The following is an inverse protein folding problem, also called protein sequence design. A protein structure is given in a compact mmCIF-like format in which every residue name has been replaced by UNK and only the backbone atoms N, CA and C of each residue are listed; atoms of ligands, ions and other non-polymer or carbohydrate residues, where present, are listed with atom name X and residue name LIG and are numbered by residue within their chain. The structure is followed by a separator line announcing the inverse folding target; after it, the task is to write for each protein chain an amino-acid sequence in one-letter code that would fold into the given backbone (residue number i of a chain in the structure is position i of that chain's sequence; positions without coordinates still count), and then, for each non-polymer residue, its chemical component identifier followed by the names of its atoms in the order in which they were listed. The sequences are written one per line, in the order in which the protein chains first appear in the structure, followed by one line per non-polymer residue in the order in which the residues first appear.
data_IF_776493298828
#
_entry.id   IF_776493298828
#
_cell.length_a   1.000
_cell.length_b   1.000
_cell.length_c   1.000
_cell.angle_alpha   90.00
_cell.angle_beta   90.00
_cell.angle_gamma   90.00
#
_symmetry.space_group_name_H-M   'P 1'
#
loop_
_entity.id
_entity.type
_entity.pdbx_description
1 polymer ?
#
# COMPACT_ATOMS: atom_id res chain seq x y z
N UNK A 1 -60.12 5.37 -45.59
CA UNK A 1 -58.90 5.60 -45.91
C UNK A 1 -58.07 6.46 -44.86
N UNK A 2 -57.05 5.41 -43.92
CA UNK A 2 -57.25 5.78 -42.75
C UNK A 2 -55.82 7.09 -42.90
N UNK A 3 -55.91 8.57 -42.25
CA UNK A 3 -54.90 9.64 -42.10
C UNK A 3 -53.59 9.19 -41.67
N UNK A 4 -53.32 8.08 -41.15
CA UNK A 4 -52.29 7.63 -41.00
C UNK A 4 -51.29 6.86 -42.23
N UNK A 5 -51.84 7.02 -43.04
CA UNK A 5 -51.72 6.43 -44.65
C UNK A 5 -51.15 7.87 -45.56
N UNK A 6 -51.87 8.83 -45.23
CA UNK A 6 -51.72 9.98 -45.78
C UNK A 6 -50.35 11.01 -45.25
N UNK A 7 -50.40 10.70 -43.85
CA UNK A 7 -49.32 11.22 -42.90
C UNK A 7 -48.04 10.87 -43.54
N UNK A 8 -48.06 8.92 -43.58
CA UNK A 8 -46.83 8.72 -44.02
C UNK A 8 -46.62 8.92 -45.42
N UNK A 9 -47.43 9.11 -46.31
CA UNK A 9 -46.91 9.51 -47.47
C UNK A 9 -46.35 10.99 -48.18
N UNK A 10 -46.90 11.52 -46.99
CA UNK A 10 -45.85 13.12 -46.83
C UNK A 10 -45.23 13.48 -46.19
N UNK A 11 -44.80 12.47 -45.50
CA UNK A 11 -43.51 12.16 -44.96
C UNK A 11 -42.18 11.32 -45.69
N UNK A 12 -42.75 10.35 -46.66
CA UNK A 12 -42.42 10.05 -47.46
C UNK A 12 -41.89 11.19 -48.98
N UNK A 13 -42.53 12.15 -48.89
CA UNK A 13 -42.35 13.08 -50.31
C UNK A 13 -41.47 13.67 -49.41
N UNK A 14 -41.49 14.30 -48.35
CA UNK A 14 -40.23 15.27 -47.70
C UNK A 14 -39.12 14.37 -47.56
N UNK A 15 -38.59 12.71 -47.29
CA UNK A 15 -37.34 11.94 -47.67
C UNK A 15 -36.97 11.82 -48.42
N UNK A 16 -38.09 11.99 -49.70
CA UNK A 16 -37.39 12.08 -50.85
C UNK A 16 -37.10 13.00 -51.48
N UNK A 17 -37.55 14.23 -51.04
CA UNK A 17 -37.04 15.47 -51.44
C UNK A 17 -35.52 16.03 -50.97
N UNK A 18 -35.95 15.75 -49.55
CA UNK A 18 -34.42 15.99 -49.16
C UNK A 18 -33.20 14.54 -49.31
N UNK A 19 -33.48 13.72 -49.97
CA UNK A 19 -32.50 12.55 -50.76
C UNK A 19 -31.90 13.16 -51.54
N UNK A 20 -32.95 13.29 -53.30
CA UNK A 20 -32.66 13.81 -54.04
C UNK A 20 -31.91 15.65 -53.72
N UNK A 21 -32.50 16.45 -53.01
CA UNK A 21 -30.92 17.67 -52.56
C UNK A 21 -29.80 17.25 -52.06
N UNK A 22 -29.48 16.41 -51.40
CA UNK A 22 -28.40 15.64 -50.83
C UNK A 22 -27.44 15.01 -51.64
N UNK A 23 -28.10 14.10 -52.56
CA UNK A 23 -27.79 13.61 -53.58
C UNK A 23 -27.17 14.37 -54.99
N UNK A 24 -27.60 15.44 -54.91
CA UNK A 24 -27.75 16.54 -56.45
C UNK A 24 -26.41 17.01 -55.44
N UNK A 25 -26.17 17.21 -54.58
CA UNK A 25 -25.23 18.51 -54.05
C UNK A 25 -24.09 17.71 -53.61
N UNK A 26 -24.06 16.15 -53.61
CA UNK A 26 -23.26 15.06 -53.34
C UNK A 26 -22.87 14.17 -54.68
N UNK A 27 -23.60 14.92 -55.95
CA UNK A 27 -22.81 14.02 -57.31
C UNK A 27 -22.05 14.24 -57.68
N UNK A 28 -20.29 15.13 -57.50
CA UNK A 28 -19.55 15.29 -57.65
C UNK A 28 -18.40 14.55 -56.92
N UNK A 29 -18.42 13.78 -56.01
CA UNK A 29 -17.97 13.21 -55.01
C UNK A 29 -17.74 11.86 -54.94
N UNK A 30 -16.72 10.87 -54.81
CA UNK A 30 -16.52 9.98 -55.06
C UNK A 30 -16.73 8.96 -53.80
N UNK A 31 -17.59 7.77 -53.55
CA UNK A 31 -18.28 7.60 -52.15
C UNK A 31 -16.97 7.43 -51.25
N UNK A 32 -15.76 6.94 -51.59
CA UNK A 32 -14.74 7.44 -50.51
C UNK A 32 -14.66 8.49 -49.89
N UNK A 33 -15.07 9.57 -50.57
CA UNK A 33 -14.76 11.05 -49.92
C UNK A 33 -15.31 11.30 -48.94
N UNK A 34 -17.11 11.42 -49.19
CA UNK A 34 -17.81 11.51 -48.82
C UNK A 34 -17.68 10.35 -47.34
N UNK A 35 -17.21 9.15 -46.93
CA UNK A 35 -17.17 8.30 -45.72
C UNK A 35 -15.58 9.15 -45.03
N UNK A 36 -14.55 9.67 -45.74
CA UNK A 36 -13.73 10.44 -45.09
C UNK A 36 -14.23 11.54 -44.75
N UNK A 37 -14.59 12.53 -45.30
CA UNK A 37 -14.94 13.66 -44.74
C UNK A 37 -16.05 13.54 -43.65
N UNK A 38 -16.86 12.58 -43.53
CA UNK A 38 -17.72 12.31 -42.84
C UNK A 38 -17.39 11.95 -41.46
N UNK A 39 -16.05 11.10 -41.80
CA UNK A 39 -15.26 10.24 -40.02
C UNK A 39 -14.28 11.69 -39.83
N UNK A 40 -14.04 12.51 -40.87
CA UNK A 40 -12.98 13.79 -40.16
C UNK A 40 -13.24 14.48 -39.70
N UNK A 41 -15.14 14.88 -40.10
CA UNK A 41 -15.94 16.02 -39.04
C UNK A 41 -16.42 15.51 -37.74
N UNK A 42 -16.41 14.27 -38.19
CA UNK A 42 -17.25 13.55 -36.70
C UNK A 42 -15.79 13.53 -35.99
N UNK A 43 -14.80 12.71 -36.24
CA UNK A 43 -13.30 12.99 -35.46
C UNK A 43 -13.13 14.77 -34.71
N UNK A 44 -13.69 15.42 -35.79
CA UNK A 44 -13.48 17.08 -35.54
C UNK A 44 -14.39 17.37 -34.45
N UNK A 45 -15.74 17.04 -34.17
CA UNK A 45 -16.44 17.52 -33.58
C UNK A 45 -16.17 17.11 -32.05
N UNK A 46 -15.51 15.36 -32.16
CA UNK A 46 -15.87 14.58 -30.91
C UNK A 46 -14.20 15.42 -30.45
N UNK A 47 -13.43 15.83 -31.26
CA UNK A 47 -12.20 17.00 -30.97
C UNK A 47 -12.93 17.75 -30.18
N UNK A 48 -13.52 18.84 -30.90
CA UNK A 48 -13.96 19.77 -30.09
C UNK A 48 -14.55 19.73 -29.17
N UNK A 49 -15.56 19.19 -28.90
CA UNK A 49 -16.57 18.52 -28.06
C UNK A 49 -15.40 18.36 -26.30
N UNK A 50 -14.68 17.09 -26.53
CA UNK A 50 -13.52 17.47 -25.63
C UNK A 50 -12.91 18.65 -25.29
N UNK A 51 -12.20 19.60 -26.15
CA UNK A 51 -11.42 20.38 -25.73
C UNK A 51 -12.70 21.12 -25.11
N UNK A 52 -13.81 21.51 -25.48
CA UNK A 52 -14.93 22.39 -25.02
C UNK A 52 -15.00 21.99 -23.07
N UNK A 53 -15.43 20.93 -23.34
CA UNK A 53 -16.45 20.23 -22.51
C UNK A 53 -15.23 19.68 -21.14
N UNK A 54 -14.34 19.70 -21.06
CA UNK A 54 -13.07 19.54 -20.23
C UNK A 54 -12.76 20.49 -18.58
N UNK A 55 -12.96 19.39 -17.64
CA UNK A 55 -12.61 20.67 -16.89
C UNK A 55 -11.82 21.62 -16.44
N UNK A 56 -11.04 21.72 -16.99
CA UNK A 56 -9.64 22.43 -16.84
C UNK A 56 -9.96 24.24 -17.67
N UNK A 57 -9.88 25.21 -17.18
CA UNK A 57 -9.92 26.22 -17.45
C UNK A 57 -8.84 26.84 -18.23
N UNK A 58 -9.51 27.58 -19.19
CA UNK A 58 -8.73 27.88 -20.29
C UNK A 58 -7.63 28.79 -20.25
N UNK A 59 -7.83 29.79 -19.48
CA UNK A 59 -5.74 30.24 -18.90
C UNK A 59 -4.99 28.99 -18.75
N UNK A 60 -5.55 28.23 -18.15
CA UNK A 60 -4.64 26.83 -17.50
C UNK A 60 -3.80 26.56 -18.61
N UNK A 61 -4.89 26.15 -19.41
CA UNK A 61 -4.10 25.52 -21.12
C UNK A 61 -3.32 26.47 -22.01
N UNK A 62 -3.79 27.39 -21.78
CA UNK A 62 -3.13 28.76 -22.69
C UNK A 62 -1.32 28.74 -21.45
N UNK A 63 -1.49 28.81 -20.34
CA UNK A 63 -0.22 28.88 -19.23
C UNK A 63 0.46 27.31 -19.80
N UNK A 64 -0.25 26.28 -20.17
CA UNK A 64 0.37 24.85 -20.26
C UNK A 64 0.97 25.05 -21.02
N UNK A 65 0.32 25.70 -22.16
CA UNK A 65 0.83 25.81 -23.70
C UNK A 65 2.12 26.38 -23.84
N UNK A 66 2.27 27.67 -23.30
CA UNK A 66 2.60 28.49 -23.18
C UNK A 66 4.30 28.00 -22.70
N UNK A 67 4.27 27.63 -21.56
CA UNK A 67 5.12 26.52 -20.33
C UNK A 67 5.53 25.59 -21.27
N UNK A 68 4.84 24.93 -22.04
CA UNK A 68 5.67 24.17 -23.11
C UNK A 68 6.31 24.62 -24.31
N UNK A 69 6.24 25.65 -24.62
CA UNK A 69 6.65 26.42 -25.59
C UNK A 69 7.94 27.04 -25.25
N UNK A 70 7.86 27.54 -23.92
CA UNK A 70 9.27 28.24 -23.50
C UNK A 70 10.31 26.81 -22.99
N UNK A 71 9.85 25.77 -22.27
CA UNK A 71 10.41 25.01 -22.16
C UNK A 71 11.62 23.96 -23.68
N UNK A 72 10.81 24.45 -24.50
CA UNK A 72 11.42 24.05 -26.00
C UNK A 72 12.31 24.81 -26.51
N UNK A 73 12.50 26.07 -25.59
CA UNK A 73 13.84 27.19 -26.07
C UNK A 73 15.10 26.15 -25.40
N UNK A 74 15.69 26.53 -26.42
CA UNK A 74 17.82 25.80 -26.28
C UNK A 74 17.90 26.58 -25.14
N UNK A 75 17.49 27.34 -24.54
CA UNK A 75 18.33 28.36 -23.41
C UNK A 75 17.79 28.01 -21.96
N UNK A 76 16.38 27.59 -21.79
CA UNK A 76 15.69 27.57 -20.62
C UNK A 76 15.21 26.11 -20.55
N UNK A 77 15.50 24.97 -21.99
CA UNK A 77 16.25 23.75 -21.97
C UNK A 77 17.32 23.85 -21.03
N UNK A 78 18.91 24.29 -21.41
CA UNK A 78 20.06 24.13 -20.36
C UNK A 78 19.71 24.08 -18.80
N UNK A 79 18.79 25.31 -18.55
CA UNK A 79 18.87 26.01 -17.33
C UNK A 79 17.55 24.62 -16.58
N UNK A 80 16.49 24.34 -17.25
CA UNK A 80 15.70 23.30 -16.54
C UNK A 80 16.66 21.57 -16.74
N UNK A 81 17.20 21.50 -18.00
CA UNK A 81 18.25 20.41 -18.11
C UNK A 81 19.27 20.32 -16.26
N UNK A 82 19.39 21.37 -16.25
CA UNK A 82 20.58 21.79 -14.80
C UNK A 82 19.69 21.16 -13.45
N UNK A 83 18.38 21.75 -13.64
CA UNK A 83 17.57 21.60 -12.54
C UNK A 83 17.11 19.61 -12.69
N UNK A 84 17.13 19.09 -13.73
CA UNK A 84 16.60 17.78 -13.63
C UNK A 84 17.75 17.26 -13.25
N UNK A 85 19.16 17.58 -13.54
CA UNK A 85 20.59 16.63 -13.50
C UNK A 85 20.36 16.53 -11.90
N UNK A 86 19.95 18.14 -11.16
CA UNK A 86 20.36 17.99 -9.60
C UNK A 86 19.03 17.50 -9.11
N UNK A 87 18.03 16.91 -9.89
CA UNK A 87 17.00 16.15 -9.39
C UNK A 87 17.32 14.60 -9.46
N UNK A 88 18.00 14.45 -10.33
CA UNK A 88 18.59 13.20 -10.88
C UNK A 88 19.83 12.98 -9.69
N UNK A 89 20.80 13.47 -9.67
CA UNK A 89 21.11 13.35 -8.45
C UNK A 89 21.08 13.43 -7.52
N UNK A 90 19.95 14.16 -6.65
CA UNK A 90 19.18 14.08 -5.54
C UNK A 90 18.78 12.41 -5.11
N UNK A 91 18.20 12.56 -6.21
CA UNK A 91 17.53 10.84 -5.99
C UNK A 91 18.31 9.85 -6.20
N UNK A 92 19.61 9.97 -7.16
CA UNK A 92 20.64 8.67 -7.13
C UNK A 92 21.05 8.54 -5.56
N UNK A 93 21.98 9.97 -5.04
CA UNK A 93 22.19 9.71 -4.13
C UNK A 93 20.93 9.04 -2.78
N UNK A 94 19.78 9.67 -2.84
CA UNK A 94 18.90 8.71 -2.15
C UNK A 94 18.70 7.10 -2.18
N UNK A 95 19.01 6.83 -3.63
CA UNK A 95 18.85 5.53 -3.95
C UNK A 95 20.06 4.86 -3.74
N UNK A 96 21.22 5.29 -3.67
CA UNK A 96 22.31 4.84 -2.66
C UNK A 96 22.45 4.71 -1.41
N UNK A 97 22.35 5.74 -1.11
CA UNK A 97 21.94 5.30 0.52
C UNK A 97 21.07 4.24 0.99
N UNK A 98 19.60 4.37 0.34
CA UNK A 98 19.06 3.18 0.32
C UNK A 98 19.64 1.55 0.27
N UNK A 99 20.43 2.01 -1.03
CA UNK A 99 21.47 0.50 -0.74
C UNK A 99 22.14 0.18 -0.32
N UNK A 100 22.97 1.30 0.06
CA UNK A 100 24.16 1.22 1.43
C UNK A 100 23.36 0.33 2.77
N UNK A 101 22.26 0.78 3.02
CA UNK A 101 21.50 1.08 4.53
C UNK A 101 20.87 -0.67 3.91
N UNK A 102 20.51 -1.22 2.84
CA UNK A 102 20.27 -2.21 2.82
C UNK A 102 21.27 -3.58 3.13
N UNK A 103 22.17 -3.29 2.45
CA UNK A 103 23.44 -4.18 2.27
C UNK A 103 24.24 -3.85 4.19
N UNK A 104 23.78 -3.28 4.64
CA UNK A 104 24.68 -2.64 5.86
C UNK A 104 23.41 -3.50 6.83
N UNK A 105 22.10 -3.56 6.58
CA UNK A 105 21.25 -4.13 7.47
C UNK A 105 21.29 -5.99 7.00
N UNK A 106 21.34 -5.97 6.06
CA UNK A 106 21.85 -7.75 5.27
C UNK A 106 22.68 -7.87 5.83
N UNK A 107 23.80 -7.33 6.67
CA UNK A 107 24.94 -7.73 7.11
C UNK A 107 25.08 -7.79 8.10
N UNK A 108 24.21 -7.33 9.09
CA UNK A 108 23.71 -7.42 10.24
C UNK A 108 22.49 -8.20 10.60
N UNK A 109 21.48 -8.75 9.16
CA UNK A 109 20.51 -9.73 9.83
C UNK A 109 21.29 -10.87 8.97
N UNK A 110 22.35 -11.85 9.58
CA UNK A 110 22.89 -12.49 8.83
C UNK A 110 21.61 -14.11 8.09
N UNK A 111 20.45 -14.18 9.22
CA UNK A 111 19.57 -15.25 9.21
C UNK A 111 18.84 -14.53 7.67
N UNK A 112 18.50 -13.67 7.18
CA UNK A 112 17.93 -13.00 6.30
C UNK A 112 19.01 -13.56 4.63
N UNK A 113 20.18 -13.51 5.01
CA UNK A 113 21.32 -14.07 3.92
C UNK A 113 21.08 -15.45 4.04
N UNK A 114 20.72 -16.56 5.14
CA UNK A 114 20.10 -17.70 4.62
C UNK A 114 18.94 -17.85 3.85
N UNK A 115 18.75 -18.84 2.75
CA UNK A 115 18.05 -18.85 1.65
C UNK A 115 17.73 -19.74 2.50
N UNK A 116 17.07 -20.24 3.15
CA UNK A 116 16.36 -21.02 3.56
C UNK A 116 14.27 -20.30 3.14
N UNK A 117 14.10 -21.99 2.93
CA UNK A 117 12.60 -21.77 2.48
C UNK A 117 11.85 -21.33 3.23
N UNK A 118 11.18 -19.83 3.47
CA UNK A 118 9.92 -19.07 4.17
C UNK A 118 8.98 -19.99 3.58
N UNK A 119 8.25 -20.35 4.81
CA UNK A 119 7.03 -20.99 5.11
C UNK A 119 6.08 -19.43 4.18
N UNK A 120 6.05 -19.23 2.96
CA UNK A 120 4.85 -18.54 2.53
C UNK A 120 3.20 -18.62 2.71
N UNK A 121 2.89 -19.55 2.50
CA UNK A 121 1.41 -19.72 2.76
C UNK A 121 1.51 -21.69 4.28
N UNK A 122 -0.31 -21.64 4.23
CA UNK A 122 -0.09 -22.57 4.92
C UNK A 122 -0.40 -23.90 4.34
N UNK A 123 0.33 -25.19 4.72
CA UNK A 123 0.69 -26.36 4.41
C UNK A 123 -0.60 -26.80 4.04
N UNK A 124 -0.84 -27.72 3.16
CA UNK A 124 -2.28 -28.04 2.42
C UNK A 124 -2.66 -29.43 3.71
N UNK A 125 -1.78 -29.82 4.37
CA UNK A 125 -2.08 -30.67 4.88
C UNK A 125 -1.43 -30.05 6.53
N UNK A 126 -2.00 -30.72 7.81
CA UNK A 126 -1.31 -30.29 9.05
C UNK A 126 0.19 -30.89 9.29
N UNK A 127 0.83 -30.32 9.52
CA UNK A 127 2.01 -30.99 10.20
C UNK A 127 1.81 -31.52 11.16
N UNK A 128 2.85 -32.94 11.56
CA UNK A 128 2.44 -33.89 12.70
C UNK A 128 3.17 -33.48 13.98
N UNK A 129 3.24 -33.09 15.30
CA UNK A 129 3.55 -32.64 16.55
C UNK A 129 5.44 -33.18 16.27
N UNK A 130 5.36 -34.18 15.84
CA UNK A 130 7.12 -34.54 15.99
C UNK A 130 7.79 -33.13 14.90
N UNK A 131 7.31 -33.39 13.45
CA UNK A 131 7.96 -32.22 12.84
C UNK A 131 7.97 -31.12 12.77
N UNK A 132 6.89 -30.63 13.74
CA UNK A 132 6.63 -29.11 14.40
C UNK A 132 7.67 -28.85 15.01
N UNK A 133 7.75 -29.94 16.28
CA UNK A 133 8.88 -29.60 17.09
C UNK A 133 10.78 -29.78 16.25
N UNK A 134 10.33 -30.83 16.17
CA UNK A 134 11.48 -30.71 14.85
C UNK A 134 12.02 -28.93 14.31
N UNK A 135 11.15 -28.80 13.01
CA UNK A 135 10.89 -27.12 12.87
C UNK A 135 11.42 -26.63 13.88
N UNK A 136 10.54 -25.93 14.80
CA UNK A 136 10.86 -24.89 16.12
C UNK A 136 12.39 -25.57 16.60
N UNK A 137 13.03 -26.34 16.39
CA UNK A 137 14.11 -26.97 17.18
C UNK A 137 15.73 -26.37 16.15
N UNK A 138 14.83 -26.21 14.76
CA UNK A 138 15.53 -25.86 13.76
C UNK A 138 16.01 -24.35 13.66
N UNK A 139 14.94 -23.82 13.65
CA UNK A 139 14.50 -22.40 14.58
C UNK A 139 15.45 -21.97 15.29
N UNK A 140 15.47 -22.24 16.46
CA UNK A 140 15.85 -22.33 17.66
C UNK A 140 17.57 -21.99 17.69
N UNK A 141 17.95 -22.71 16.41
CA UNK A 141 19.70 -22.75 16.01
C UNK A 141 19.70 -22.00 15.21
N UNK A 142 18.95 -20.72 14.43
CA UNK A 142 19.33 -19.36 13.14
C UNK A 142 19.64 -18.47 14.01
N UNK A 143 19.62 -18.34 15.42
CA UNK A 143 20.73 -17.53 16.07
C UNK A 143 22.47 -18.14 16.04
N UNK A 144 23.37 -17.75 15.61
CA UNK A 144 24.47 -17.76 16.07
C UNK A 144 24.87 -16.80 17.38
N UNK A 145 24.47 -16.44 18.23
CA UNK A 145 24.22 -16.01 19.41
C UNK A 145 24.17 -16.38 20.42
N UNK A 146 25.45 -17.13 21.09
CA UNK A 146 25.38 -17.47 22.31
C UNK A 146 25.16 -16.37 23.30
N UNK A 147 23.79 -15.78 23.80
CA UNK A 147 23.87 -15.13 24.84
C UNK A 147 23.51 -15.69 26.12
N UNK A 148 23.93 -17.12 26.63
CA UNK A 148 23.95 -17.65 27.64
C UNK A 148 25.32 -17.68 28.07
N UNK A 149 25.99 -17.40 27.11
CA UNK A 149 27.49 -17.14 27.82
C UNK A 149 28.14 -15.19 27.94
N UNK A 150 26.56 -14.82 28.20
CA UNK A 150 26.88 -13.37 28.76
C UNK A 150 26.86 -12.17 27.89
N UNK A 151 27.88 -12.66 26.09
CA UNK A 151 28.16 -11.92 25.05
C UNK A 151 27.67 -10.93 24.87
N UNK A 152 25.73 -10.92 25.23
CA UNK A 152 25.20 -10.42 24.03
C UNK A 152 24.15 -9.21 25.69
N UNK A 153 24.29 -7.78 25.03
CA UNK A 153 24.35 -6.56 26.32
C UNK A 153 22.98 -7.10 26.28
N UNK A 154 22.23 -6.29 27.66
CA UNK A 154 20.59 -5.92 27.39
C UNK A 154 19.37 -6.76 26.89
N UNK A 155 19.82 -7.88 26.41
CA UNK A 155 18.80 -8.70 25.06
C UNK A 155 18.38 -9.82 26.63
N UNK A 156 18.70 -10.69 27.06
CA UNK A 156 18.24 -12.16 27.98
C UNK A 156 18.60 -10.92 29.52
N UNK A 157 17.60 -11.09 30.50
CA UNK A 157 18.01 -9.96 31.49
C UNK A 157 18.08 -11.69 32.91
N UNK A 158 17.67 -12.98 32.86
CA UNK A 158 17.90 -14.16 33.42
C UNK A 158 17.85 -15.52 32.48
N UNK A 159 19.29 -15.99 32.75
CA UNK A 159 19.27 -17.52 31.78
C UNK A 159 19.10 -18.81 32.64
N UNK A 160 18.49 -18.17 34.57
CA UNK A 160 18.86 -19.41 35.05
C UNK A 160 17.50 -20.48 35.17
N UNK A 161 18.57 -21.42 34.13
CA UNK A 161 17.48 -23.05 34.24
C UNK A 161 16.08 -23.08 34.97
N UNK A 162 16.37 -22.71 36.49
CA UNK A 162 15.71 -22.85 37.44
C UNK A 162 14.23 -21.84 37.49
N UNK A 163 14.57 -20.61 36.74
CA UNK A 163 13.18 -19.96 37.11
C UNK A 163 13.00 -19.80 35.90
N UNK A 164 13.49 -20.65 34.44
CA UNK A 164 13.11 -20.56 33.04
C UNK A 164 11.49 -21.42 33.21
N UNK A 165 12.56 -22.69 34.06
CA UNK A 165 11.50 -23.92 34.43
C UNK A 165 9.95 -23.88 34.96
N UNK A 166 10.51 -22.34 35.73
CA UNK A 166 9.39 -22.31 37.06
C UNK A 166 8.34 -21.17 36.37
N UNK A 167 8.87 -20.41 35.35
CA UNK A 167 8.40 -19.71 34.53
C UNK A 167 7.30 -20.47 33.29
N UNK A 168 7.72 -21.62 32.61
CA UNK A 168 6.97 -22.50 31.94
C UNK A 168 5.81 -23.28 32.34
N UNK A 169 6.30 -23.60 33.85
CA UNK A 169 5.03 -23.93 34.50
C UNK A 169 3.93 -23.19 34.82
N UNK A 170 4.33 -21.89 35.47
CA UNK A 170 3.38 -21.14 35.43
C UNK A 170 2.17 -20.58 34.02
N UNK A 171 3.59 -20.45 33.12
CA UNK A 171 2.72 -20.14 31.53
C UNK A 171 1.76 -21.57 31.99
N UNK A 172 2.41 -22.36 31.38
CA UNK A 172 1.11 -23.83 31.21
C UNK A 172 -0.18 -23.57 32.03
N UNK A 173 -0.08 -23.35 33.36
CA UNK A 173 -1.34 -23.23 34.21
C UNK A 173 -2.03 -22.32 33.43
N UNK A 174 -1.25 -20.68 33.13
CA UNK A 174 -2.68 -19.90 32.45
C UNK A 174 -2.40 -19.94 31.33
N UNK A 175 -2.46 -20.47 30.05
CA UNK A 175 -2.13 -20.71 28.64
C UNK A 175 -3.85 -20.31 27.96
N UNK A 176 -4.77 -20.94 28.70
CA UNK A 176 -5.97 -20.38 28.36
C UNK A 176 -6.84 -19.09 29.01
N UNK A 177 -6.49 -18.53 29.83
CA UNK A 177 -6.61 -16.96 30.93
C UNK A 177 -6.67 -15.89 30.00
N UNK A 178 -7.71 -15.12 29.76
CA UNK A 178 -7.72 -13.99 28.74
C UNK A 178 -8.25 -12.99 30.43
N UNK A 179 -7.19 -12.01 30.26
CA UNK A 179 -7.74 -10.99 31.37
C UNK A 179 -9.19 -10.16 30.73
N UNK A 180 -9.75 -9.82 29.57
CA UNK A 180 -10.65 -9.23 29.30
C UNK A 180 -11.82 -9.67 29.91
N UNK A 181 -12.16 -11.20 30.48
CA UNK A 181 -13.17 -11.64 30.94
C UNK A 181 -12.81 -11.81 32.50
N UNK A 182 -12.80 -10.89 33.42
CA UNK A 182 -12.72 -10.99 34.97
C UNK A 182 -13.30 -11.78 35.78
N UNK A 183 -14.40 -12.08 35.52
CA UNK A 183 -15.45 -13.33 36.18
C UNK A 183 -14.81 -14.14 35.87
N UNK A 184 -14.61 -14.90 34.57
CA UNK A 184 -14.05 -16.30 34.51
C UNK A 184 -12.95 -16.34 34.92
N UNK A 185 -11.90 -15.71 34.83
CA UNK A 185 -10.36 -15.71 34.90
C UNK A 185 -10.26 -14.48 36.52
N UNK A 186 -10.74 -14.79 37.44
CA UNK A 186 -10.24 -13.76 38.76
C UNK A 186 -9.27 -14.43 39.57
N UNK A 187 -8.36 -14.98 39.27
CA UNK A 187 -6.96 -15.38 39.50
C UNK A 187 -6.12 -14.43 39.00
N UNK A 188 -6.47 -14.54 37.80
CA UNK A 188 -5.37 -13.66 36.40
C UNK A 188 -5.15 -12.03 36.85
N UNK A 189 -6.86 -11.58 37.25
CA UNK A 189 -7.07 -10.33 37.80
C UNK A 189 -6.45 -10.17 38.97
N UNK A 190 -6.49 -10.70 39.99
CA UNK A 190 -6.04 -10.70 41.65
C UNK A 190 -4.43 -10.49 41.40
N UNK A 191 -3.72 -11.38 40.67
CA UNK A 191 -2.62 -11.25 40.03
C UNK A 191 -1.73 -10.28 39.74
N UNK A 192 -2.82 -9.46 38.45
CA UNK A 192 -2.78 -8.13 38.13
C UNK A 192 -2.01 -7.15 39.14
N UNK A 193 -3.50 -7.32 39.56
CA UNK A 193 -3.59 -6.00 40.88
C UNK A 193 -2.06 -6.23 42.19
N UNK A 194 -2.16 -7.19 42.04
CA UNK A 194 -0.68 -7.45 42.77
C UNK A 194 0.43 -6.89 43.13
N UNK A 195 0.44 -7.04 41.43
CA UNK A 195 1.87 -7.16 40.42
C UNK A 195 2.22 -5.35 40.86
N UNK A 196 1.00 -4.97 40.37
CA UNK A 196 0.49 -3.19 40.28
C UNK A 196 0.69 -3.18 41.58
N UNK A 197 0.76 -3.29 42.61
CA UNK A 197 0.49 -3.20 44.34
C UNK A 197 1.73 -2.85 44.30
N UNK A 198 2.67 -4.00 44.64
CA UNK A 198 4.07 -4.27 44.66
C UNK A 198 4.88 -3.12 44.26
N UNK A 199 4.71 -2.63 42.76
CA UNK A 199 5.34 -2.09 42.28
C UNK A 199 5.35 -0.68 42.83
N UNK A 200 3.91 -0.41 42.84
CA UNK A 200 3.35 1.32 43.33
C UNK A 200 4.29 1.18 44.80
N UNK A 201 4.33 0.34 45.89
CA UNK A 201 4.71 0.36 46.87
C UNK A 201 6.69 0.30 46.76
N UNK A 202 7.45 -0.64 45.48
CA UNK A 202 8.44 -0.47 45.45
C UNK A 202 9.16 0.86 45.09
N UNK A 203 7.90 1.63 44.31
CA UNK A 203 8.49 3.30 43.66
C UNK A 203 7.67 4.39 45.05
N UNK A 204 7.50 3.90 46.54
CA UNK A 204 6.99 4.85 47.17
C UNK A 204 5.72 5.57 46.28
N UNK A 205 5.15 4.70 46.14
CA UNK A 205 3.53 5.80 45.50
C UNK A 205 2.67 5.96 46.36
N UNK A 206 2.52 5.52 47.84
CA UNK A 206 1.57 5.67 48.84
C UNK A 206 0.09 4.86 48.77
N UNK A 207 -0.72 5.54 49.25
CA UNK A 207 -2.29 4.59 49.21
C UNK A 207 -2.70 4.90 48.07
N UNK A 208 -3.03 5.89 47.60
CA UNK A 208 -3.55 6.69 46.40
C UNK A 208 -3.24 5.91 44.78
N UNK A 209 -2.01 5.95 44.89
CA UNK A 209 -1.37 5.42 43.84
C UNK A 209 -2.25 4.28 42.79
N UNK A 210 -2.14 4.47 41.57
CA UNK A 210 -2.39 3.46 40.75
C UNK A 210 -1.99 2.89 39.47
N UNK A 211 -2.42 1.62 38.58
CA UNK A 211 -1.97 1.45 37.58
C UNK A 211 -1.84 0.48 36.87
N UNK A 212 -1.79 -0.09 36.11
CA UNK A 212 -1.89 -1.17 35.34
C UNK A 212 -0.92 -2.28 34.84
N UNK A 213 -0.76 -3.35 34.38
CA UNK A 213 0.31 -4.15 33.74
C UNK A 213 -0.31 -4.01 31.80
N UNK A 214 0.97 -4.11 31.50
CA UNK A 214 1.49 -3.19 29.86
C UNK A 214 2.09 -4.53 29.43
N UNK A 215 1.80 -4.39 28.18
CA UNK A 215 2.95 -5.59 27.23
C UNK A 215 4.13 -5.32 27.13
N UNK A 216 4.55 -3.72 27.40
CA UNK A 216 6.06 -3.66 27.20
C UNK A 216 6.22 -2.28 28.13
N UNK A 217 7.35 -1.37 27.70
CA UNK A 217 7.79 -0.36 28.14
C UNK A 217 7.15 1.04 27.47
N UNK A 218 7.47 0.63 26.19
CA UNK A 218 7.27 1.43 25.19
C UNK A 218 5.48 1.95 25.28
N UNK A 219 6.17 3.70 25.58
CA UNK A 219 4.64 4.96 25.43
C UNK A 219 4.73 5.05 23.86
N UNK A 220 3.80 4.98 23.30
CA UNK A 220 3.76 5.36 22.05
C UNK A 220 3.17 7.32 22.42
N UNK A 221 4.34 8.07 22.31
CA UNK A 221 4.39 9.10 21.75
C UNK A 221 3.75 9.49 20.45
#
# INVERSE_FOLDING_TARGET
MDALTLYHQIFLQYLNQTRNVVNEKCSGLEPWQLIASSIAATLLIVKIYMFLFQPESLTSRLKKGFFRIIRRLPIIGHICTGKEKEQRMISWKIQQQVYKTLDDMSSQLPFLQHKKNYITSLPAKGLSQPELLKKMKEYSTLGNIQWEDGKTSGTVYSGEEKLVNLLVKVYEEFAWTNPLHPDIFPGVRKMEAEVVKMTCKLFHGGPNSCGTVMTSGDCLD
#
